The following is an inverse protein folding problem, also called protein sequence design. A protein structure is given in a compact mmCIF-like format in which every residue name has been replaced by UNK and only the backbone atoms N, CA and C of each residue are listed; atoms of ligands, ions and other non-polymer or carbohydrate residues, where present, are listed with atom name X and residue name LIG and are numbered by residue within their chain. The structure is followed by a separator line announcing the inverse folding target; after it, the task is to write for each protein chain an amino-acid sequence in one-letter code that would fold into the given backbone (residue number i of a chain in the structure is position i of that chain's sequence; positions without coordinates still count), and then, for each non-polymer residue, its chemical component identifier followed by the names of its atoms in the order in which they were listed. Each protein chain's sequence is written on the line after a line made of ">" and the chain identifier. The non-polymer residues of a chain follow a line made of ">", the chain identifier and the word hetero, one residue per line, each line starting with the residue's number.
data_IF_373776399974
#
_entry.id   IF_373776399974
#
_cell.length_a   1.000
_cell.length_b   1.000
_cell.length_c   1.000
_cell.angle_alpha   90.00
_cell.angle_beta   90.00
_cell.angle_gamma   90.00
#
_symmetry.space_group_name_H-M   'P 1'
#
loop_
_entity.id
_entity.type
_entity.pdbx_description
1 polymer ?
#
# COMPACT_ATOMS: atom_id res chain seq x y z
N UNK A 1 41.41 28.69 -6.35
CA UNK A 1 42.29 28.35 -7.18
C UNK A 1 43.74 27.63 -6.94
N UNK A 2 43.67 26.46 -7.08
CA UNK A 2 45.49 26.33 -7.15
C UNK A 2 46.01 24.67 -7.52
N UNK A 3 45.92 25.06 -8.88
CA UNK A 3 46.34 23.99 -9.81
C UNK A 3 46.47 21.94 -9.50
N UNK A 4 45.59 21.53 -10.18
CA UNK A 4 45.72 20.27 -11.32
C UNK A 4 46.96 19.83 -11.35
N UNK A 5 47.21 18.24 -10.96
CA UNK A 5 48.19 17.78 -11.68
C UNK A 5 47.91 16.19 -11.89
N UNK A 6 47.61 15.76 -13.28
CA UNK A 6 46.71 14.59 -14.06
C UNK A 6 47.84 13.87 -14.84
N UNK A 7 48.00 12.52 -14.46
CA UNK A 7 48.73 11.54 -15.17
C UNK A 7 48.33 9.92 -15.09
N UNK A 8 46.68 10.03 -15.19
CA UNK A 8 47.28 9.02 -16.39
C UNK A 8 47.87 7.08 -16.10
N UNK A 9 47.16 6.31 -16.34
CA UNK A 9 47.42 5.01 -15.77
C UNK A 9 46.39 3.62 -16.11
N UNK A 10 46.04 3.42 -17.40
CA UNK A 10 45.20 2.90 -18.00
C UNK A 10 45.89 1.45 -17.80
N UNK A 11 45.09 0.02 -17.51
CA UNK A 11 45.40 -1.00 -17.57
C UNK A 11 44.44 -1.98 -17.27
N UNK A 12 43.75 -2.21 -18.38
CA UNK A 12 42.32 -3.36 -18.85
C UNK A 12 43.13 -4.49 -18.05
N UNK A 13 42.16 -5.58 -17.27
CA UNK A 13 42.00 -6.96 -17.37
C UNK A 13 40.52 -7.75 -17.35
N UNK A 14 40.36 -7.72 -18.57
CA UNK A 14 39.11 -8.71 -18.39
C UNK A 14 39.54 -9.86 -17.57
N UNK A 15 38.48 -10.48 -16.85
CA UNK A 15 38.21 -12.15 -16.56
C UNK A 15 37.02 -12.82 -17.06
N UNK A 16 37.23 -13.89 -18.09
CA UNK A 16 36.08 -14.39 -17.97
C UNK A 16 36.05 -15.82 -17.33
N UNK A 17 35.51 -16.25 -16.55
CA UNK A 17 34.84 -17.46 -16.15
C UNK A 17 33.62 -17.52 -15.62
N UNK A 18 32.51 -18.39 -16.31
CA UNK A 18 32.66 -19.44 -16.90
C UNK A 18 31.15 -20.54 -17.14
N UNK A 19 30.39 -20.27 -17.61
CA UNK A 19 29.24 -21.28 -17.38
C UNK A 19 29.43 -23.34 -17.52
N UNK A 20 29.21 -23.62 -16.56
CA UNK A 20 29.36 -25.14 -16.63
C UNK A 20 27.91 -26.07 -15.98
N UNK A 21 27.10 -26.01 -16.50
CA UNK A 21 25.76 -27.44 -16.45
C UNK A 21 26.27 -28.31 -16.96
N UNK A 22 26.47 -29.57 -16.09
CA UNK A 22 25.97 -30.52 -16.40
C UNK A 22 25.91 -31.50 -15.16
N UNK A 23 24.99 -32.60 -15.48
CA UNK A 23 25.28 -33.98 -14.62
C UNK A 23 24.21 -35.14 -13.86
N UNK A 24 23.07 -35.03 -14.54
CA UNK A 24 22.36 -36.12 -13.99
C UNK A 24 22.79 -37.41 -13.75
N UNK A 25 22.65 -37.96 -12.31
CA UNK A 25 22.45 -39.87 -12.29
C UNK A 25 22.16 -40.42 -11.10
N UNK A 26 20.95 -41.15 -12.04
CA UNK A 26 20.18 -41.55 -11.18
C UNK A 26 20.45 -43.18 -10.49
N UNK A 27 19.97 -43.78 -9.54
CA UNK A 27 19.91 -45.04 -9.47
C UNK A 27 19.58 -45.70 -7.86
N UNK A 28 18.37 -45.69 -7.38
CA UNK A 28 17.75 -46.97 -7.41
C UNK A 28 18.01 -47.77 -5.61
N UNK A 29 16.61 -47.70 -5.71
CA UNK A 29 15.72 -48.45 -4.82
C UNK A 29 16.52 -49.53 -3.61
N UNK A 30 16.60 -49.35 -2.26
CA UNK A 30 16.06 -50.57 -1.84
C UNK A 30 15.16 -50.37 -0.35
N UNK A 31 13.56 -51.09 -0.41
CA UNK A 31 12.90 -50.88 0.34
C UNK A 31 13.34 -52.15 1.32
N UNK A 32 13.02 -52.14 3.00
CA UNK A 32 12.36 -53.25 3.25
C UNK A 32 10.97 -52.99 3.80
N UNK A 33 9.82 -54.05 3.70
CA UNK A 33 9.20 -54.38 4.31
C UNK A 33 9.12 -55.16 5.65
N UNK A 34 8.84 -55.37 6.38
CA UNK A 34 8.07 -56.34 7.26
C UNK A 34 7.54 -55.70 8.70
N UNK A 35 6.33 -55.85 8.47
CA UNK A 35 4.78 -56.92 8.52
C UNK A 35 5.16 -57.80 10.51
N UNK A 36 3.93 -57.44 10.37
CA UNK A 36 3.33 -58.00 11.67
C UNK A 36 1.97 -57.47 12.57
N UNK A 37 0.62 -57.14 12.01
CA UNK A 37 -0.40 -58.04 12.59
C UNK A 37 -0.53 -58.15 14.24
N UNK A 38 -1.89 -57.85 14.57
CA UNK A 38 -3.06 -57.78 14.16
C UNK A 38 -4.31 -57.74 14.71
N UNK A 39 -5.66 -57.37 15.06
CA UNK A 39 -6.78 -57.64 15.41
C UNK A 39 -7.48 -56.55 16.29
N UNK A 40 -8.67 -56.81 16.97
CA UNK A 40 -9.92 -56.89 16.04
C UNK A 40 -11.41 -56.69 16.33
N UNK A 41 -11.89 -56.07 15.89
CA UNK A 41 -13.37 -56.30 15.88
C UNK A 41 -14.50 -55.37 16.68
N UNK A 42 -15.14 -54.22 16.53
CA UNK A 42 -16.60 -54.09 17.30
C UNK A 42 -17.40 -53.03 15.73
N UNK A 43 -18.13 -54.21 15.64
CA UNK A 43 -19.36 -53.74 15.00
C UNK A 43 -20.58 -53.22 15.80
N UNK A 44 -21.54 -52.58 16.00
CA UNK A 44 -23.04 -52.34 16.02
C UNK A 44 -23.62 -51.44 15.93
N UNK A 45 -24.91 -51.63 14.87
CA UNK A 45 -25.97 -50.80 14.18
C UNK A 45 -27.08 -50.47 15.31
N UNK A 46 -28.08 -50.04 14.79
CA UNK A 46 -29.31 -49.59 15.28
C UNK A 46 -29.41 -47.75 15.85
N UNK A 47 -30.59 -46.84 15.07
CA UNK A 47 -31.74 -46.65 14.28
C UNK A 47 -32.51 -45.64 15.08
N UNK A 48 -33.53 -45.61 14.28
CA UNK A 48 -34.92 -45.19 14.15
C UNK A 48 -35.35 -43.72 14.68
N UNK A 49 -35.63 -43.03 13.28
CA UNK A 49 -36.40 -42.46 12.85
C UNK A 49 -38.29 -41.45 14.18
N UNK A 50 -38.29 -40.35 14.00
CA UNK A 50 -39.60 -39.49 13.69
C UNK A 50 -39.36 -38.38 12.85
N UNK A 51 -39.96 -38.06 11.95
CA UNK A 51 -41.12 -37.75 11.72
C UNK A 51 -42.09 -36.71 12.71
N UNK A 52 -42.61 -35.14 12.12
CA UNK A 52 -43.31 -34.67 12.59
C UNK A 52 -43.44 -33.12 11.65
N UNK A 53 -44.16 -33.03 11.08
CA UNK A 53 -45.19 -32.17 9.46
C UNK A 53 -45.75 -30.57 10.86
N UNK A 54 -45.83 -29.48 10.24
CA UNK A 54 -46.80 -28.64 9.33
C UNK A 54 -46.12 -27.44 9.66
N UNK A 55 -46.03 -26.42 8.73
CA UNK A 55 -47.10 -26.53 7.74
C UNK A 55 -47.90 -24.84 7.89
N UNK A 56 -48.15 -23.80 7.65
CA UNK A 56 -49.01 -22.60 7.17
C UNK A 56 -47.75 -21.32 7.02
N UNK A 57 -47.86 -20.99 5.53
CA UNK A 57 -49.09 -20.11 4.56
C UNK A 57 -49.42 -18.99 5.37
N UNK A 58 -49.48 -17.92 4.61
CA UNK A 58 -50.20 -16.59 4.44
C UNK A 58 -49.04 -15.98 3.24
N UNK A 59 -50.63 -15.49 2.57
CA UNK A 59 -49.78 -15.06 0.82
C UNK A 59 -50.73 -13.54 0.99
N UNK A 60 -50.64 -12.79 -0.06
CA UNK A 60 -50.16 -11.71 -0.18
C UNK A 60 -51.39 -10.66 -0.36
N UNK A 61 -51.04 -9.44 -0.16
CA UNK A 61 -51.93 -8.17 -0.14
C UNK A 61 -51.59 -7.20 -1.05
N UNK A 62 -52.33 -7.38 -2.21
CA UNK A 62 -52.18 -6.85 -3.95
C UNK A 62 -53.26 -5.97 -3.31
N UNK A 63 -53.23 -4.37 -3.47
CA UNK A 63 -53.82 -3.01 -4.42
C UNK A 63 -53.27 -2.32 -5.25
N UNK A 64 -54.01 -2.11 -6.43
CA UNK A 64 -54.13 -1.14 -6.91
C UNK A 64 -54.00 0.15 -7.10
N UNK A 65 -54.11 1.53 -7.19
CA UNK A 65 -54.82 2.37 -7.96
C UNK A 65 -54.02 3.87 -8.57
N UNK A 66 -54.53 3.55 -9.55
CA UNK A 66 -53.86 4.74 -10.46
C UNK A 66 -54.77 5.88 -10.38
N UNK A 67 -54.03 7.17 -10.39
CA UNK A 67 -54.76 8.23 -11.29
C UNK A 67 -53.45 9.87 -11.73
N UNK A 68 -53.90 9.67 -13.42
CA UNK A 68 -53.71 10.66 -13.70
C UNK A 68 -53.99 12.06 -13.07
N UNK A 69 -53.69 13.75 -13.24
CA UNK A 69 -53.96 14.40 -14.35
C UNK A 69 -53.25 15.58 -14.17
N UNK A 70 -52.95 16.20 -15.16
CA UNK A 70 -52.79 17.62 -15.66
C UNK A 70 -51.74 18.82 -15.16
N UNK A 71 -51.14 19.45 -15.74
CA UNK A 71 -50.03 20.50 -15.79
C UNK A 71 -51.03 21.59 -15.29
N UNK A 72 -50.84 22.90 -14.92
CA UNK A 72 -50.79 23.73 -16.12
C UNK A 72 -49.68 24.69 -16.53
N UNK A 73 -49.67 25.09 -17.68
CA UNK A 73 -48.88 26.61 -18.52
C UNK A 73 -48.91 27.25 -18.02
N UNK A 74 -47.59 28.08 -17.58
CA UNK A 74 -47.54 29.78 -17.93
C UNK A 74 -47.10 30.48 -18.67
N UNK A 75 -47.23 31.06 -19.72
CA UNK A 75 -46.29 31.93 -20.55
C UNK A 75 -45.62 32.94 -20.05
N UNK A 76 -44.40 33.58 -20.66
CA UNK A 76 -44.20 35.19 -21.06
C UNK A 76 -43.82 36.42 -20.18
N UNK A 77 -43.11 37.38 -20.23
CA UNK A 77 -42.75 37.63 -21.82
C UNK A 77 -41.56 37.78 -21.73
N UNK A 78 -41.27 38.44 -23.12
CA UNK A 78 -41.02 39.11 -24.32
C UNK A 78 -39.78 39.84 -24.16
N UNK A 79 -39.02 40.81 -24.52
CA UNK A 79 -38.55 41.43 -25.08
C UNK A 79 -37.04 41.24 -26.05
N UNK A 80 -37.55 41.29 -27.88
CA UNK A 80 -36.30 41.27 -28.71
C UNK A 80 -35.77 42.74 -28.47
N UNK A 81 -34.50 42.83 -29.32
CA UNK A 81 -34.09 43.78 -30.29
C UNK A 81 -32.56 43.79 -30.39
N UNK A 82 -32.55 43.49 -31.46
CA UNK A 82 -31.89 43.77 -32.68
C UNK A 82 -30.40 43.68 -33.15
N UNK A 83 -29.95 43.17 -33.87
CA UNK A 83 -28.79 43.14 -34.91
C UNK A 83 -27.53 44.09 -35.05
N UNK A 84 -26.63 43.57 -35.02
CA UNK A 84 -24.97 43.73 -36.05
C UNK A 84 -24.46 44.78 -35.98
N UNK A 85 -23.48 44.70 -36.93
CA UNK A 85 -22.53 43.86 -37.37
C UNK A 85 -20.91 43.70 -37.57
N UNK A 86 -20.46 42.45 -37.48
CA UNK A 86 -19.04 42.13 -38.14
C UNK A 86 -17.83 43.12 -37.74
N UNK A 87 -16.76 42.01 -37.27
CA UNK A 87 -15.60 41.61 -37.87
C UNK A 87 -14.44 40.90 -37.23
N UNK A 88 -14.03 40.11 -38.03
CA UNK A 88 -12.49 39.47 -38.11
C UNK A 88 -11.98 38.86 -36.11
N UNK A 89 -11.42 37.48 -36.42
CA UNK A 89 -10.39 36.77 -36.33
C UNK A 89 -9.36 36.87 -35.09
N UNK A 90 -9.59 36.14 -34.27
CA UNK A 90 -8.57 35.23 -34.27
C UNK A 90 -8.66 33.60 -33.52
N UNK A 91 -8.15 32.83 -33.98
CA UNK A 91 -8.11 31.66 -33.61
C UNK A 91 -7.39 31.18 -32.18
N UNK A 92 -8.17 31.26 -31.08
CA UNK A 92 -7.67 30.94 -29.77
C UNK A 92 -7.69 29.50 -29.68
N UNK A 93 -6.61 28.82 -30.09
CA UNK A 93 -5.97 28.45 -29.80
C UNK A 93 -5.69 28.03 -28.21
N UNK A 94 -5.73 28.01 -27.39
CA UNK A 94 -5.87 28.28 -25.89
C UNK A 94 -5.13 26.89 -25.80
N UNK A 95 -3.81 26.10 -26.84
CA UNK A 95 -3.04 25.09 -25.70
C UNK A 95 -2.79 25.48 -24.96
N UNK A 96 -3.76 25.13 -23.38
CA UNK A 96 -3.27 25.16 -22.28
C UNK A 96 -2.07 23.55 -22.30
N UNK A 97 -0.70 23.81 -22.50
CA UNK A 97 0.11 22.99 -22.28
C UNK A 97 -0.08 23.18 -20.65
N UNK A 98 -0.20 21.45 -20.14
CA UNK A 98 -0.13 21.14 -19.26
C UNK A 98 1.48 21.79 -18.93
N UNK A 99 1.56 22.54 -17.46
CA UNK A 99 2.91 22.50 -17.13
C UNK A 99 3.90 21.83 -16.86
N UNK A 100 4.41 21.81 -17.95
CA UNK A 100 6.23 20.99 -18.18
C UNK A 100 6.89 20.62 -16.85
N UNK A 101 6.25 21.10 -15.72
CA UNK A 101 7.03 20.83 -14.51
C UNK A 101 6.64 19.17 -13.98
N UNK A 102 7.49 17.91 -14.44
CA UNK A 102 7.67 16.54 -13.92
C UNK A 102 7.01 15.92 -13.12
N UNK A 103 5.66 15.92 -13.24
CA UNK A 103 4.75 15.31 -12.01
C UNK A 103 3.67 14.94 -13.17
N UNK A 104 3.03 13.75 -12.89
CA UNK A 104 2.23 12.90 -13.72
C UNK A 104 1.41 13.28 -14.03
N UNK A 105 0.60 12.84 -15.17
CA UNK A 105 -0.64 13.07 -15.60
C UNK A 105 -1.55 12.80 -14.32
N UNK A 106 -2.34 13.40 -13.97
CA UNK A 106 -3.98 13.09 -13.08
C UNK A 106 -4.82 13.32 -14.18
N UNK A 107 -5.15 12.71 -14.57
CA UNK A 107 -6.51 12.31 -15.37
C UNK A 107 -8.19 11.99 -14.64
N UNK A 108 -7.94 12.09 -12.91
CA UNK A 108 -9.17 11.97 -11.95
C UNK A 108 -8.20 11.93 -10.75
N UNK A 109 -9.49 12.13 -9.59
CA UNK A 109 -8.84 12.32 -8.59
C UNK A 109 -9.50 10.88 -7.63
N UNK A 110 -8.35 10.72 -6.67
CA UNK A 110 -8.65 9.51 -6.20
C UNK A 110 -9.64 9.29 -5.14
N UNK A 111 -9.92 10.58 -3.54
CA UNK A 111 -10.57 10.91 -2.99
C UNK A 111 -12.49 10.87 -3.53
N UNK A 112 -12.47 11.17 -4.83
CA UNK A 112 -13.75 11.48 -5.49
C UNK A 112 -14.17 10.37 -6.76
N UNK A 113 -13.27 9.75 -6.97
CA UNK A 113 -13.22 8.61 -7.49
C UNK A 113 -14.22 8.73 -9.28
N UNK A 114 -13.83 10.27 -9.52
CA UNK A 114 -14.37 11.09 -11.05
C UNK A 114 -14.47 10.50 -12.65
N UNK A 115 -13.95 8.87 -12.04
CA UNK A 115 -14.12 8.44 -13.42
C UNK A 115 -15.14 8.02 -14.28
N UNK A 116 -15.30 7.44 -15.60
CA UNK A 116 -16.55 7.04 -16.47
C UNK A 116 -16.90 5.94 -15.86
N UNK A 117 -18.30 5.96 -15.64
CA UNK A 117 -18.85 4.26 -15.33
C UNK A 117 -18.42 3.32 -15.48
N UNK A 118 -18.01 2.38 -14.43
CA UNK A 118 -17.09 0.80 -14.80
C UNK A 118 -15.88 1.14 -14.52
N UNK A 119 -15.29 2.04 -14.31
CA UNK A 119 -13.90 2.67 -14.26
C UNK A 119 -13.51 2.99 -13.09
N UNK A 120 -12.42 2.93 -12.29
CA UNK A 120 -11.51 3.81 -11.01
C UNK A 120 -10.50 4.45 -10.95
N UNK A 121 -10.64 5.00 -10.38
CA UNK A 121 -9.04 6.43 -10.18
C UNK A 121 -8.04 5.66 -9.70
N UNK A 122 -6.89 5.23 -10.54
CA UNK A 122 -5.75 4.24 -10.23
C UNK A 122 -3.95 4.89 -10.12
N UNK A 123 -3.66 5.23 -8.90
CA UNK A 123 -2.12 5.62 -9.29
C UNK A 123 -1.49 4.49 -10.14
N UNK A 124 -1.01 5.33 -11.03
CA UNK A 124 -0.13 4.56 -11.62
C UNK A 124 1.64 5.11 -12.13
N UNK A 125 2.68 4.15 -12.43
CA UNK A 125 3.72 4.89 -13.57
C UNK A 125 3.62 5.48 -14.45
N UNK A 126 3.74 6.53 -14.84
CA UNK A 126 3.28 7.33 -16.54
C UNK A 126 4.38 7.23 -17.09
N UNK A 127 5.59 7.50 -16.82
CA UNK A 127 7.21 7.50 -17.31
C UNK A 127 7.33 5.99 -17.69
N UNK A 128 7.01 5.08 -16.68
CA UNK A 128 7.43 3.30 -16.55
C UNK A 128 8.64 3.12 -15.82
N UNK A 129 8.61 3.87 -15.02
CA UNK A 129 9.38 3.31 -13.58
C UNK A 129 8.88 2.85 -12.81
N UNK A 130 9.64 3.11 -11.69
CA UNK A 130 8.54 2.10 -10.13
C UNK A 130 8.61 2.70 -9.52
N UNK A 131 7.85 4.18 -9.66
CA UNK A 131 7.34 5.08 -8.99
C UNK A 131 5.40 5.11 -8.87
N UNK A 132 4.60 5.69 -8.46
CA UNK A 132 3.69 5.87 -8.18
C UNK A 132 3.15 7.62 -8.25
N UNK A 133 2.96 8.44 -9.33
CA UNK A 133 3.64 9.48 -9.80
C UNK A 133 1.89 10.17 -10.50
N UNK A 134 1.61 9.47 -11.39
CA UNK A 134 0.53 9.34 -12.31
C UNK A 134 -0.60 9.06 -11.72
N UNK A 135 -2.56 9.52 -11.81
CA UNK A 135 -3.24 9.21 -11.90
C UNK A 135 -4.02 8.75 -12.89
N UNK A 136 -4.68 8.00 -13.33
CA UNK A 136 -5.15 7.45 -14.50
C UNK A 136 -6.88 6.86 -14.20
N UNK A 137 -8.23 6.70 -14.94
CA UNK A 137 -9.06 5.68 -15.01
C UNK A 137 -8.94 4.41 -15.51
N UNK A 138 -9.25 3.09 -14.83
CA UNK A 138 -8.83 1.57 -15.24
C UNK A 138 -10.13 1.03 -15.17
N UNK A 139 -10.78 0.06 -16.12
CA UNK A 139 -11.34 -0.28 -15.49
C UNK A 139 -11.38 -1.29 -14.46
N UNK A 140 -12.95 -1.53 -13.93
CA UNK A 140 -13.23 -2.21 -12.99
C UNK A 140 -13.24 -4.24 -13.32
N UNK A 141 -12.16 -4.66 -12.75
CA UNK A 141 -12.88 -6.34 -13.44
C UNK A 141 -14.08 -6.48 -12.43
N UNK A 142 -14.58 -7.75 -13.17
CA UNK A 142 -15.51 -8.67 -13.02
C UNK A 142 -14.87 -9.26 -10.77
N UNK A 143 -16.22 -9.28 -10.51
CA UNK A 143 -15.93 -9.73 -9.07
C UNK A 143 -14.21 -9.26 -8.51
N UNK A 144 -14.80 -8.14 -8.21
CA UNK A 144 -13.23 -7.11 -7.80
C UNK A 144 -12.94 -7.30 -6.13
N UNK A 145 -11.99 -7.99 -5.75
CA UNK A 145 -11.71 -7.79 -4.00
C UNK A 145 -12.25 -6.76 -3.70
N UNK A 146 -12.10 -6.64 -2.52
CA UNK A 146 -12.54 -6.10 -1.20
C UNK A 146 -11.09 -5.67 -0.34
N UNK A 147 -11.43 -4.76 0.90
CA UNK A 147 -10.41 -4.56 1.70
C UNK A 147 -9.70 -6.06 2.41
N UNK A 148 -8.61 -6.47 1.79
CA UNK A 148 -7.97 -7.81 2.68
C UNK A 148 -7.60 -8.76 1.93
N UNK A 149 -8.86 -8.70 0.49
CA UNK A 149 -8.77 -9.94 0.04
C UNK A 149 -7.81 -10.30 -1.30
N UNK A 150 -7.00 -11.22 -1.13
CA UNK A 150 -5.85 -11.47 -2.12
C UNK A 150 -6.42 -10.84 -3.80
N UNK A 151 -5.21 -10.09 -4.23
CA UNK A 151 -5.26 -9.51 -5.38
C UNK A 151 -4.16 -9.75 -6.27
N UNK A 152 -4.47 -9.04 -7.53
CA UNK A 152 -3.44 -9.35 -8.69
C UNK A 152 -3.38 -8.06 -9.67
N UNK A 153 -1.66 -7.62 -10.00
CA UNK A 153 -2.27 -6.80 -11.17
C UNK A 153 -1.49 -7.44 -12.53
N UNK A 154 -1.94 -6.66 -13.43
CA UNK A 154 -1.58 -6.30 -14.81
C UNK A 154 -0.19 -6.26 -15.04
N UNK A 155 0.77 -6.88 -15.65
CA UNK A 155 2.30 -6.28 -16.50
C UNK A 155 2.72 -5.87 -15.14
N UNK A 156 2.49 -4.78 -14.52
CA UNK A 156 3.29 -4.70 -12.90
C UNK A 156 2.64 -4.19 -11.97
N UNK A 157 3.21 -3.99 -10.31
CA UNK A 157 2.72 -3.10 -9.77
C UNK A 157 2.37 -2.03 -9.30
N UNK A 158 3.04 -1.09 -10.33
CA UNK A 158 2.57 0.11 -10.91
C UNK A 158 1.84 0.33 -11.86
N UNK A 159 1.25 -0.50 -13.03
CA UNK A 159 0.67 -0.50 -13.92
C UNK A 159 -1.18 0.33 -13.38
N UNK A 160 -1.24 0.33 -12.34
CA UNK A 160 -2.72 0.66 -12.19
C UNK A 160 -4.17 0.08 -12.68
N UNK A 161 -3.67 -0.96 -13.08
CA UNK A 161 -4.63 -2.22 -13.51
C UNK A 161 -4.50 -3.37 -12.53
N UNK A 162 -5.33 -3.73 -11.78
CA UNK A 162 -5.72 -4.61 -10.61
C UNK A 162 -7.10 -5.16 -10.65
N UNK A 163 -7.03 -6.73 -9.67
CA UNK A 163 -8.28 -6.92 -9.26
C UNK A 163 -9.23 -6.19 -8.37
N UNK A 164 -9.05 -5.25 -8.00
CA UNK A 164 -9.54 -4.65 -6.75
C UNK A 164 -10.83 -3.85 -7.09
N UNK A 165 -11.71 -3.53 -6.05
CA UNK A 165 -12.89 -2.69 -6.33
C UNK A 165 -12.36 -1.37 -6.52
N UNK A 166 -13.52 -0.69 -6.51
CA UNK A 166 -13.39 0.97 -6.63
C UNK A 166 -13.47 1.31 -5.35
N UNK A 167 -12.08 2.50 -5.41
CA UNK A 167 -11.42 3.17 -4.58
C UNK A 167 -10.69 1.89 -3.57
N UNK A 168 -10.40 1.21 -4.41
CA UNK A 168 -9.03 0.12 -3.89
C UNK A 168 -7.83 -0.14 -4.80
N UNK A 169 -6.77 -0.29 -4.19
CA UNK A 169 -5.47 -1.21 -5.08
C UNK A 169 -5.24 -2.50 -4.34
N UNK A 170 -4.32 -3.05 -5.21
CA UNK A 170 -3.28 -4.07 -5.00
C UNK A 170 -1.90 -3.79 -4.79
N UNK A 171 -2.09 -3.86 -2.98
CA UNK A 171 -0.78 -3.30 -2.38
C UNK A 171 -0.18 -4.68 -1.83
N UNK A 172 1.18 -4.39 -1.95
CA UNK A 172 2.74 -5.18 -1.46
C UNK A 172 2.73 -6.14 -2.53
N UNK A 173 2.38 -5.61 -3.70
CA UNK A 173 2.28 -6.83 -5.12
C UNK A 173 3.93 -7.26 -4.65
N UNK A 174 3.80 -8.89 -4.99
CA UNK A 174 5.07 -9.60 -5.17
C UNK A 174 5.62 -9.33 -6.88
N UNK A 175 6.49 -8.95 -6.77
CA UNK A 175 7.06 -8.36 -8.38
C UNK A 175 7.38 -9.60 -9.38
N UNK A 176 7.43 -11.15 -8.68
CA UNK A 176 7.53 -12.75 -9.56
C UNK A 176 6.01 -12.93 -10.01
N UNK A 177 4.89 -12.71 -8.91
CA UNK A 177 3.56 -13.16 -9.01
C UNK A 177 2.60 -12.48 -9.72
N UNK A 178 2.71 -11.29 -9.38
CA UNK A 178 2.00 -9.96 -9.54
C UNK A 178 0.83 -9.94 -8.42
N UNK A 179 1.26 -10.51 -7.22
CA UNK A 179 0.23 -11.27 -6.06
C UNK A 179 0.42 -10.10 -5.30
N UNK A 180 -1.18 -9.62 -4.35
CA UNK A 180 -0.77 -8.64 -3.57
C UNK A 180 -2.19 -8.64 -2.72
N UNK A 181 -2.47 -7.61 -2.12
CA UNK A 181 -3.69 -7.60 -0.98
C UNK A 181 -4.45 -6.34 -1.43
N UNK A 182 -5.60 -6.35 -1.53
CA UNK A 182 -6.58 -4.84 -1.97
C UNK A 182 -6.62 -4.36 -0.33
N UNK A 183 -5.93 -3.07 -0.61
CA UNK A 183 -6.07 -1.70 0.43
C UNK A 183 -6.90 -0.75 0.01
N UNK A 184 -7.80 0.09 0.54
CA UNK A 184 -9.03 0.57 0.39
C UNK A 184 -7.84 2.12 0.19
N UNK A 185 -8.71 3.09 -0.55
CA UNK A 185 -8.18 4.25 0.08
C UNK A 185 -8.87 5.23 0.84
N UNK A 186 -8.12 5.69 1.17
CA UNK A 186 -8.82 7.28 2.27
C UNK A 186 -9.88 8.02 1.77
N UNK A 187 -10.80 8.13 3.00
CA UNK A 187 -11.75 9.02 2.78
C UNK A 187 -11.87 10.31 3.08
N UNK A 188 -12.90 11.38 2.52
CA UNK A 188 -13.06 12.82 3.46
C UNK A 188 -11.99 13.56 1.98
N UNK A 189 -10.74 13.80 3.22
CA UNK A 189 -10.20 15.46 2.06
C UNK A 189 -8.75 15.19 2.06
N UNK A 190 -7.72 15.69 1.71
CA UNK A 190 -6.17 15.64 1.97
C UNK A 190 -5.75 16.48 3.77
N UNK A 191 -7.35 17.36 3.88
CA UNK A 191 -7.18 17.94 4.85
C UNK A 191 -7.63 17.44 6.35
N UNK A 192 -8.62 16.59 6.23
CA UNK A 192 -9.00 15.70 7.15
C UNK A 192 -9.64 14.44 6.51
N UNK A 193 -8.05 13.91 6.39
CA UNK A 193 -8.05 12.43 5.97
C UNK A 193 -8.72 11.65 6.80
N UNK A 194 -9.50 9.94 6.51
CA UNK A 194 -9.75 8.84 7.50
C UNK A 194 -10.02 7.92 6.44
N UNK A 195 -10.09 7.06 7.59
CA UNK A 195 -10.06 5.24 7.15
C UNK A 195 -11.29 4.84 7.24
N UNK A 196 -12.34 4.11 6.42
CA UNK A 196 -13.43 3.56 7.19
C UNK A 196 -13.26 2.07 7.76
N UNK A 197 -12.16 1.68 7.51
CA UNK A 197 -11.32 0.27 7.91
C UNK A 197 -10.52 0.42 8.97
N UNK A 198 -11.85 -0.54 10.40
CA UNK A 198 -11.13 -0.22 11.60
C UNK A 198 -10.07 -0.99 11.59
N UNK A 199 -8.71 -0.53 12.64
CA UNK A 199 -8.05 -0.95 12.73
C UNK A 199 -6.41 -0.33 11.68
N UNK A 200 -7.05 0.80 10.71
CA UNK A 200 -6.14 1.32 9.71
C UNK A 200 -5.96 2.48 9.78
N UNK A 201 -4.96 3.65 9.01
CA UNK A 201 -4.79 4.29 9.29
C UNK A 201 -4.49 5.07 8.10
N UNK A 202 -5.01 6.33 7.98
CA UNK A 202 -4.64 7.24 6.18
C UNK A 202 -3.22 7.01 6.10
N UNK A 203 -2.65 7.07 5.04
CA UNK A 203 -1.45 7.82 4.41
C UNK A 203 -1.33 7.91 2.95
N UNK A 204 -1.22 9.64 3.46
CA UNK A 204 -1.12 10.30 1.65
C UNK A 204 0.49 10.42 1.29
N UNK A 205 1.11 9.84 0.21
CA UNK A 205 2.11 9.67 -0.38
C UNK A 205 2.42 10.41 -2.15
N UNK A 206 3.61 10.73 -2.24
CA UNK A 206 3.80 10.75 -3.30
C UNK A 206 3.02 12.09 -4.53
N UNK A 207 2.79 13.18 -3.26
CA UNK A 207 1.96 14.36 -3.92
C UNK A 207 0.55 14.16 -3.96
N UNK A 208 0.22 13.44 -3.31
CA UNK A 208 -1.55 12.56 -2.98
C UNK A 208 -1.98 11.85 -4.01
N UNK A 209 -1.07 11.20 -4.61
CA UNK A 209 -1.27 10.25 -5.96
C UNK A 209 -1.74 9.09 -4.81
N UNK A 210 -0.97 8.56 -4.24
CA UNK A 210 -1.32 7.67 -3.01
C UNK A 210 -1.63 7.94 -1.65
N UNK A 211 -3.27 7.77 -2.09
CA UNK A 211 -4.16 7.54 -0.51
C UNK A 211 -4.69 6.46 0.19
N UNK A 212 -3.80 6.13 1.50
CA UNK A 212 -4.04 4.25 1.36
C UNK A 212 -4.12 4.26 2.55
N UNK A 213 -5.59 3.92 2.79
CA UNK A 213 -5.54 3.07 4.42
C UNK A 213 -4.70 1.70 5.21
N UNK A 214 -3.80 1.86 5.41
CA UNK A 214 -3.05 0.97 5.97
C UNK A 214 -3.30 0.15 7.10
N UNK A 215 -2.76 -0.84 7.27
CA UNK A 215 -3.03 -1.44 9.10
C UNK A 215 -2.09 -0.91 9.74
N UNK A 216 -2.91 -0.52 11.04
CA UNK A 216 -1.83 0.12 12.29
C UNK A 216 -1.03 -1.02 12.61
N UNK A 217 0.16 -0.57 13.39
CA UNK A 217 0.91 -2.31 13.61
C UNK A 217 1.47 -1.49 15.11
N UNK A 218 2.24 -2.44 15.99
CA UNK A 218 3.08 -2.00 17.01
C UNK A 218 4.76 -1.91 16.86
N UNK A 219 5.47 -0.96 16.89
CA UNK A 219 6.37 -1.10 16.27
C UNK A 219 7.44 -1.77 17.10
N UNK A 220 7.08 -2.27 18.41
CA UNK A 220 7.96 -3.13 19.47
C UNK A 220 7.56 -4.59 18.77
N UNK A 221 6.39 -4.59 18.28
CA UNK A 221 6.09 -6.16 18.19
C UNK A 221 6.58 -6.74 16.43
N UNK A 222 6.07 -5.46 15.79
CA UNK A 222 6.42 -5.94 14.10
C UNK A 222 5.10 -6.61 14.02
N UNK A 223 4.06 -6.36 14.21
CA UNK A 223 2.86 -7.33 14.04
C UNK A 223 2.49 -7.29 12.52
N UNK A 224 3.34 -6.72 11.78
CA UNK A 224 3.03 -6.49 9.79
C UNK A 224 2.84 -7.84 9.22
N UNK A 225 1.83 -8.00 8.88
CA UNK A 225 2.04 -9.55 7.70
C UNK A 225 3.06 -9.45 6.29
N UNK A 226 3.17 -10.56 6.23
CA UNK A 226 4.31 -10.65 5.14
C UNK A 226 5.76 -10.19 4.75
N UNK A 227 6.33 -9.50 6.77
CA UNK A 227 7.85 -9.28 6.68
C UNK A 227 7.66 -8.19 6.45
N UNK A 228 6.42 -7.46 6.53
CA UNK A 228 6.47 -5.62 6.39
C UNK A 228 6.51 -4.85 7.95
N UNK A 229 7.41 -4.09 6.92
CA UNK A 229 8.24 -3.39 8.80
C UNK A 229 6.50 -2.27 9.13
N UNK A 230 6.84 -2.36 10.46
CA UNK A 230 5.74 -1.46 11.39
C UNK A 230 6.69 0.34 11.88
N UNK A 231 6.37 1.47 10.68
CA UNK A 231 7.09 2.21 11.06
C UNK A 231 6.04 3.77 11.45
N UNK A 232 6.28 4.60 11.92
CA UNK A 232 5.57 5.66 12.67
C UNK A 232 4.76 6.30 11.02
N UNK A 233 3.33 7.03 10.91
CA UNK A 233 2.82 7.44 10.11
C UNK A 233 2.75 8.89 9.81
N UNK A 234 3.61 8.92 8.65
CA UNK A 234 3.92 10.29 8.27
C UNK A 234 2.91 11.63 8.47
N UNK A 235 1.50 11.06 8.32
CA UNK A 235 0.18 11.91 8.50
C UNK A 235 -0.22 11.79 9.62
N UNK A 236 0.01 10.79 10.62
CA UNK A 236 -0.95 10.82 11.91
C UNK A 236 0.55 10.50 12.92
N UNK A 237 0.60 11.23 13.66
CA UNK A 237 2.13 10.97 14.53
C UNK A 237 2.01 10.18 15.67
N UNK A 238 0.21 9.84 15.79
CA UNK A 238 -0.36 9.33 16.95
C UNK A 238 -0.64 7.57 16.50
N UNK A 239 0.24 7.62 15.41
CA UNK A 239 -0.13 5.92 14.66
C UNK A 239 1.23 5.20 14.35
N UNK A 240 1.24 4.25 14.23
CA UNK A 240 1.98 3.17 13.48
C UNK A 240 2.13 2.16 12.17
N UNK A 241 2.30 2.19 11.33
CA UNK A 241 1.64 1.47 10.32
C UNK A 241 2.29 0.65 9.69
N UNK A 242 1.71 -0.36 9.03
CA UNK A 242 2.15 -1.35 8.15
C UNK A 242 2.63 -1.07 6.53
N UNK A 243 4.20 -1.24 6.29
CA UNK A 243 4.78 -0.60 5.14
C UNK A 243 5.25 -2.00 4.54
N UNK A 244 4.81 -1.85 3.11
CA UNK A 244 6.02 -2.82 2.27
C UNK A 244 7.53 -2.29 3.00
N UNK A 245 8.30 -3.66 3.46
CA UNK A 245 10.15 -3.90 3.66
C UNK A 245 10.65 -3.74 2.39
N UNK A 246 11.25 -2.54 2.12
CA UNK A 246 12.47 -1.90 0.99
C UNK A 246 14.00 -1.79 1.59
N UNK A 247 14.12 -2.53 3.01
CA UNK A 247 15.54 -2.88 3.19
C UNK A 247 16.42 -3.44 1.98
N UNK A 248 15.88 -4.99 2.12
CA UNK A 248 16.49 -5.70 0.65
C UNK A 248 17.68 -6.50 1.89
N UNK A 249 19.07 -6.32 1.16
CA UNK A 249 20.02 -7.23 1.94
C UNK A 249 20.66 -6.49 2.90
N UNK A 250 20.12 -4.86 2.62
CA UNK A 250 20.78 -4.04 3.52
C UNK A 250 19.85 -3.51 4.43
N UNK A 251 20.43 -2.53 5.36
CA UNK A 251 18.98 -1.76 6.59
C UNK A 251 19.34 -2.66 7.29
N UNK A 252 20.49 -3.13 7.79
CA UNK A 252 20.68 -3.72 9.47
C UNK A 252 20.67 -2.42 10.20
N UNK A 253 20.92 -2.62 11.49
CA UNK A 253 21.08 -1.94 12.75
C UNK A 253 22.38 -0.83 12.68
N UNK A 254 22.74 0.77 12.36
CA UNK A 254 23.70 1.05 11.85
C UNK A 254 23.82 1.45 10.73
N UNK A 255 23.37 0.79 9.44
CA UNK A 255 23.30 0.97 8.22
C UNK A 255 23.20 2.25 7.62
N UNK A 256 23.14 3.00 6.16
CA UNK A 256 22.92 4.61 6.17
C UNK A 256 21.83 3.73 4.92
N UNK A 257 20.54 4.89 5.43
CA UNK A 257 19.27 4.42 4.84
C UNK A 257 19.02 6.37 4.51
N UNK A 258 17.83 6.63 3.21
CA UNK A 258 17.47 7.00 2.72
C UNK A 258 15.97 7.81 2.57
N UNK A 259 15.11 6.01 3.18
CA UNK A 259 13.93 5.98 3.26
C UNK A 259 13.42 5.45 4.36
N UNK A 260 12.26 6.07 4.73
CA UNK A 260 11.32 5.53 6.49
C UNK A 260 11.40 3.76 6.17
N UNK A 261 10.76 3.16 5.00
CA UNK A 261 11.14 1.62 5.09
C UNK A 261 12.30 1.10 4.55
N UNK A 262 13.76 1.58 4.28
CA UNK A 262 14.72 1.41 4.36
C UNK A 262 15.46 0.24 4.98
N UNK A 263 14.93 0.18 6.18
CA UNK A 263 15.33 -0.24 7.66
C UNK A 263 15.25 -1.83 7.77
N UNK A 264 15.66 -2.59 8.69
CA UNK A 264 14.70 -4.28 8.61
C UNK A 264 13.90 -3.89 9.62
N UNK A 265 13.16 -4.66 10.35
CA UNK A 265 11.88 -5.02 10.78
C UNK A 265 12.62 -4.53 12.33
N UNK A 266 12.07 -3.54 13.33
CA UNK A 266 12.29 -3.30 14.68
C UNK A 266 13.22 -2.14 14.31
N UNK A 267 13.35 -1.55 13.47
CA UNK A 267 14.68 -0.35 12.84
C UNK A 267 13.70 0.56 12.42
N UNK A 268 14.03 1.80 12.11
CA UNK A 268 13.64 3.34 11.74
C UNK A 268 14.77 4.03 11.34
N UNK A 269 14.80 4.27 10.26
CA UNK A 269 15.71 5.62 9.05
C UNK A 269 16.18 6.66 10.27
N UNK A 270 16.20 6.71 10.99
CA UNK A 270 16.31 8.36 11.52
C UNK A 270 18.07 9.46 11.60
N UNK A 271 18.10 9.98 12.33
CA UNK A 271 19.16 11.54 11.82
C UNK A 271 20.55 10.28 12.22
N UNK A 272 21.14 10.25 11.42
CA UNK A 272 23.34 9.60 12.28
C UNK A 272 23.54 10.35 13.35
N UNK A 273 23.30 11.38 13.92
CA UNK A 273 23.84 11.92 14.99
C UNK A 273 22.91 11.47 16.06
N UNK A 274 22.30 10.39 16.24
CA UNK A 274 21.93 9.28 16.98
C UNK A 274 22.55 8.70 17.52
N UNK A 275 23.22 8.02 16.60
CA UNK A 275 24.69 7.16 17.29
C UNK A 275 25.79 7.42 16.86
N UNK A 276 26.95 6.83 17.79
CA UNK A 276 27.90 7.05 17.18
C UNK A 276 28.67 6.01 16.02
N UNK A 277 28.66 5.13 15.24
CA UNK A 277 28.05 3.98 14.87
C UNK A 277 28.22 4.11 13.23
N UNK A 278 26.96 5.20 13.38
CA UNK A 278 26.54 5.78 11.81
C UNK A 278 27.47 6.77 11.54
N UNK A 279 27.30 6.71 10.47
CA UNK A 279 28.15 7.91 9.07
C UNK A 279 27.75 9.33 9.06
N UNK A 280 28.29 10.19 10.17
CA UNK A 280 27.65 11.30 10.11
C UNK A 280 27.43 12.28 8.68
N UNK A 281 28.33 11.22 7.90
CA UNK A 281 27.89 12.14 6.42
C UNK A 281 26.71 11.45 5.54
N UNK A 282 26.01 10.53 6.17
CA UNK A 282 24.69 9.98 5.59
C UNK A 282 23.56 10.80 5.70
N UNK A 283 22.69 10.54 5.03
CA UNK A 283 21.28 11.13 5.33
C UNK A 283 20.38 10.82 6.38
N UNK A 284 20.52 8.96 6.82
CA UNK A 284 19.83 8.51 7.96
C UNK A 284 20.96 7.28 8.58
N UNK A 285 19.89 6.91 8.97
CA UNK A 285 21.23 5.73 9.82
C UNK A 285 19.86 5.02 10.44
N UNK A 286 19.86 3.46 10.23
CA UNK A 286 18.84 2.64 10.88
C UNK A 286 19.32 2.56 12.57
N UNK A 287 18.15 2.86 13.23
CA UNK A 287 17.93 2.66 14.56
C UNK A 287 17.21 1.75 15.35
N UNK A 288 16.86 1.29 16.51
CA UNK A 288 16.37 -0.07 16.42
C UNK A 288 14.66 0.86 17.77
N UNK A 289 13.62 0.52 17.33
CA UNK A 289 12.65 0.70 18.62
C UNK A 289 13.11 -0.10 19.91
N UNK A 290 12.79 0.57 20.91
CA UNK A 290 12.86 0.30 22.16
C UNK A 290 11.84 0.16 23.00
N UNK A 291 11.74 -0.64 24.12
CA UNK A 291 10.79 -0.59 25.15
C UNK A 291 11.18 0.49 26.36
N UNK A 292 10.71 1.55 26.73
CA UNK A 292 11.31 2.59 27.88
C UNK A 292 10.92 1.71 28.91
N UNK A 293 10.32 0.61 29.07
CA UNK A 293 9.95 0.02 30.86
C UNK A 293 11.14 -1.06 30.46
N UNK A 294 11.31 -1.81 29.56
CA UNK A 294 12.50 -2.95 29.17
C UNK A 294 13.64 -2.51 28.41
N UNK A 295 14.36 -1.37 29.32
CA UNK A 295 15.20 -0.39 27.80
C UNK A 295 16.74 -1.54 27.50
N UNK A 296 16.32 -2.00 26.04
CA UNK A 296 17.52 -3.00 25.30
C UNK A 296 18.06 -2.16 24.43
N UNK A 297 19.42 -1.49 24.00
CA UNK A 297 19.88 -0.80 23.51
C UNK A 297 21.34 -1.29 22.72
N UNK A 298 21.81 -1.88 21.54
CA UNK A 298 23.05 -2.03 21.29
C UNK A 298 24.23 -1.41 21.12
N UNK A 299 23.88 -0.33 20.97
CA UNK A 299 25.10 1.02 20.31
C UNK A 299 25.56 1.28 21.58
N UNK A 300 26.79 2.12 21.07
CA UNK A 300 27.47 2.61 22.46
C UNK A 300 27.08 3.84 22.83
N UNK A 301 26.67 3.99 24.14
CA UNK A 301 26.04 5.00 25.10
C UNK A 301 24.83 4.93 24.69
N UNK A 302 24.14 4.46 23.61
CA UNK A 302 22.58 4.46 23.64
C UNK A 302 21.69 4.24 24.76
N UNK A 303 20.47 5.52 25.10
CA UNK A 303 19.71 5.01 25.90
C UNK A 303 18.42 5.13 24.79
N UNK A 304 17.55 4.29 25.57
CA UNK A 304 16.12 4.06 25.46
C UNK A 304 15.13 5.76 25.55
N UNK A 305 15.39 6.44 24.23
CA UNK A 305 14.66 7.40 24.36
C UNK A 305 13.22 7.45 24.20
N UNK A 306 12.31 8.43 24.68
CA UNK A 306 11.15 8.22 24.47
C UNK A 306 10.50 8.77 23.29
N UNK A 307 9.56 8.06 22.19
CA UNK A 307 9.41 8.27 21.58
C UNK A 307 7.93 9.84 21.23
N UNK A 308 7.63 9.51 22.17
CA UNK A 308 6.66 11.05 22.54
C UNK A 308 6.93 11.47 23.65
N UNK A 309 6.68 12.80 24.16
CA UNK A 309 6.44 13.49 25.40
C UNK A 309 5.74 13.05 26.35
N UNK A 310 6.45 12.83 27.37
CA UNK A 310 5.65 13.05 28.50
C UNK A 310 4.75 13.22 28.81
N UNK A 311 3.52 12.03 28.71
CA UNK A 311 1.94 12.05 28.75
C UNK A 311 1.13 12.61 27.50
N UNK A 312 1.96 12.43 26.06
CA UNK A 312 1.46 13.10 24.99
C UNK A 312 1.32 11.51 24.20
N UNK A 313 1.79 10.15 24.80
CA UNK A 313 1.91 9.09 24.40
C UNK A 313 0.23 8.48 24.18
N UNK A 314 -0.18 8.03 22.53
CA UNK A 314 -1.60 7.44 22.31
C UNK A 314 -1.85 6.08 23.44
N UNK A 315 -3.04 5.62 23.73
CA UNK A 315 -2.81 4.84 24.77
C UNK A 315 -2.48 3.44 23.71
N UNK A 316 -1.41 2.64 24.23
CA UNK A 316 -0.91 1.45 23.83
C UNK A 316 0.85 2.02 23.22
N UNK A 317 1.21 3.47 23.50
CA UNK A 317 2.42 2.92 22.73
C UNK A 317 3.10 3.94 23.61
N UNK A 318 3.02 4.04 25.08
CA UNK A 318 3.54 4.99 25.97
C UNK A 318 4.34 4.27 26.44
N UNK A 319 4.75 2.88 25.97
CA UNK A 319 6.51 2.52 26.07
C UNK A 319 7.50 2.69 25.01
N UNK A 320 6.71 2.99 23.86
CA UNK A 320 7.86 3.30 22.76
C UNK A 320 9.00 4.25 22.82
N UNK A 321 9.79 3.69 22.72
CA UNK A 321 11.04 4.38 22.35
C UNK A 321 11.73 4.06 21.13
N UNK A 322 12.91 5.04 21.21
CA UNK A 322 14.33 4.67 20.12
C UNK A 322 15.81 4.65 20.95
N UNK A 323 16.55 3.47 19.95
CA UNK A 323 17.75 3.70 20.77
C UNK A 323 18.23 4.54 20.15
N UNK A 324 18.91 5.77 21.13
CA UNK A 324 20.02 6.83 20.32
C UNK A 324 20.56 7.86 21.73
N UNK A 325 21.43 8.02 21.10
CA UNK A 325 22.46 9.00 22.47
C UNK A 325 21.46 10.27 23.25
N UNK A 326 21.79 10.19 24.39
CA UNK A 326 20.68 11.04 24.74
C UNK A 326 21.43 12.66 24.60
N UNK A 327 20.41 13.71 24.70
CA UNK A 327 20.30 14.84 24.44
C UNK A 327 20.83 15.90 24.97
#
# INVERSE_FOLDING_TARGET
>A
MKKFSLVSGLLCTALVFGCGDDGKAGASATNPTTNSTNNNTGDATEGDTSTGNNSDTETPGTTTSASATTSPTSEGPTSDTTAGPSTEGTTDNTFIMPPDGGGGTKECDPWVQDCPAGQKCMPYSGDGDNSWESLKCTPIMENPGQTGDPCTVEGSGVSGIDSCDLAHMCWNTDPDTGEGTCVKFCTGSPDAPSCDVAGTSCTIVNDGVLILCLPMCDPLLQDCQGGDLCIPNPMNPDSFICVLDASGEEGQEFDVCEYANACDPGLYCLGPELASECDPMAAGCCLAFCDISAPECTGANAECLAWYEEGMAPPGFENVGVCGLPQ
#
